data_IF_738203113384
#
_entry.id   IF_738203113384
#
_cell.length_a   1.000
_cell.length_b   1.000
_cell.length_c   1.000
_cell.angle_alpha   90.00
_cell.angle_beta   90.00
_cell.angle_gamma   90.00
#
_symmetry.space_group_name_H-M   'P 1'
#
loop_
_entity.id
_entity.type
_entity.pdbx_description
1 polymer ?
#
# COMPACT_ATOMS: atom_id res chain seq x y z
N UNK A 1 10.81 -11.01 -3.49
CA UNK A 1 11.61 -9.92 -3.08
C UNK A 1 10.92 -8.84 -3.62
N UNK A 2 9.92 -8.61 -4.72
CA UNK A 2 9.06 -7.43 -5.28
C UNK A 2 8.24 -6.60 -4.34
N UNK A 3 7.64 -7.29 -3.47
CA UNK A 3 6.71 -6.62 -2.33
C UNK A 3 7.69 -6.19 -1.43
N UNK A 4 8.93 -6.65 -1.02
CA UNK A 4 9.72 -6.00 -0.04
C UNK A 4 10.17 -4.62 -0.42
N UNK A 5 10.82 -4.49 -1.56
CA UNK A 5 11.21 -2.97 -2.29
C UNK A 5 10.06 -2.36 -2.31
N UNK A 6 9.24 -2.69 -2.67
CA UNK A 6 7.70 -1.69 -3.36
C UNK A 6 7.56 -0.78 -1.52
N UNK A 7 7.25 -1.89 -0.84
CA UNK A 7 6.80 -1.50 0.67
C UNK A 7 7.79 -0.78 1.23
N UNK A 8 9.30 -1.25 0.63
CA UNK A 8 10.83 0.18 1.55
C UNK A 8 10.35 1.63 0.79
N UNK A 9 10.77 1.61 -0.62
CA UNK A 9 10.01 2.76 -1.25
C UNK A 9 9.09 3.40 -0.54
N UNK A 10 7.53 3.22 -0.41
CA UNK A 10 6.95 3.40 0.11
C UNK A 10 7.23 4.06 1.67
N UNK A 11 7.61 3.45 2.42
CA UNK A 11 7.84 4.09 3.96
C UNK A 11 9.17 4.89 3.60
N UNK A 12 10.14 4.99 2.57
CA UNK A 12 11.20 6.33 2.21
C UNK A 12 10.04 7.45 2.05
N UNK A 13 9.07 7.05 1.00
CA UNK A 13 8.24 8.63 0.47
C UNK A 13 7.58 9.07 1.96
N UNK A 14 7.27 7.70 2.64
CA UNK A 14 5.68 8.60 3.43
C UNK A 14 7.19 9.45 4.78
N UNK A 15 8.34 8.66 5.14
CA UNK A 15 9.26 9.50 5.96
C UNK A 15 9.50 10.58 4.81
N UNK A 16 10.04 11.07 3.66
CA UNK A 16 10.17 12.51 3.47
C UNK A 16 8.93 13.19 3.66
N UNK A 17 7.99 12.77 3.45
CA UNK A 17 6.64 13.64 3.37
C UNK A 17 6.25 14.12 5.04
N UNK A 18 6.46 13.19 5.95
CA UNK A 18 6.16 13.77 6.74
C UNK A 18 7.32 14.28 7.64
N UNK A 19 8.81 14.65 7.54
CA UNK A 19 9.59 15.07 7.28
C UNK A 19 9.01 16.76 7.19
N UNK A 20 8.67 16.58 6.16
CA UNK A 20 8.42 18.22 5.56
C UNK A 20 7.14 18.69 6.14
N UNK A 21 6.62 17.81 6.92
CA UNK A 21 5.78 18.74 7.75
C UNK A 21 5.93 18.80 9.07
N UNK A 22 7.59 18.17 9.54
CA UNK A 22 7.64 18.21 10.79
C UNK A 22 8.87 19.82 10.88
N UNK A 23 9.09 19.60 9.39
CA UNK A 23 10.20 21.12 9.04
C UNK A 23 9.00 22.18 9.54
N UNK A 24 7.79 22.48 8.42
CA UNK A 24 7.55 23.54 8.47
C UNK A 24 6.66 23.42 10.02
N UNK A 25 6.25 22.43 11.11
CA UNK A 25 5.33 22.76 12.32
C UNK A 25 6.72 23.34 12.97
N UNK A 26 8.01 22.61 12.64
CA UNK A 26 9.08 23.30 13.96
C UNK A 26 9.30 25.12 13.59
N UNK A 27 9.33 25.28 12.23
CA UNK A 27 9.57 26.41 12.41
C UNK A 27 8.48 27.38 11.92
N UNK A 28 6.95 27.22 12.43
CA UNK A 28 5.94 27.91 12.53
C UNK A 28 6.06 28.87 13.40
N UNK A 29 6.54 28.49 14.80
CA UNK A 29 6.92 29.14 16.11
C UNK A 29 8.10 30.53 15.79
N UNK A 30 8.61 30.09 15.26
CA UNK A 30 10.02 30.65 15.09
C UNK A 30 9.40 32.03 13.56
N UNK A 31 8.74 31.74 12.72
CA UNK A 31 8.03 32.52 11.78
C UNK A 31 7.03 33.19 12.09
N UNK A 32 6.66 33.47 13.04
CA UNK A 32 5.34 33.87 13.72
C UNK A 32 6.22 35.08 14.85
N UNK A 33 7.31 34.18 15.48
CA UNK A 33 7.67 35.09 16.69
C UNK A 33 8.58 36.38 15.48
N UNK A 34 8.78 36.12 14.25
CA UNK A 34 9.49 37.12 13.65
C UNK A 34 8.71 38.07 12.77
N UNK A 35 7.43 37.52 12.23
CA UNK A 35 6.48 38.46 11.65
C UNK A 35 4.95 38.51 12.70
N UNK A 36 5.40 38.70 13.98
CA UNK A 36 4.16 39.24 14.82
C UNK A 36 3.67 40.55 14.38
N UNK A 37 4.17 41.37 13.51
CA UNK A 37 3.55 42.35 13.34
C UNK A 37 2.97 42.89 12.34
N UNK A 38 3.11 41.78 10.92
CA UNK A 38 2.55 41.36 9.47
C UNK A 38 2.32 39.88 9.50
N UNK A 39 1.42 39.36 9.92
CA UNK A 39 1.06 38.03 9.20
C UNK A 39 0.44 37.97 7.88
N UNK A 40 0.64 38.41 6.63
CA UNK A 40 0.17 38.84 5.77
C UNK A 40 0.38 37.22 5.30
N UNK A 41 -1.05 36.91 4.31
CA UNK A 41 -1.02 35.70 3.68
C UNK A 41 0.69 35.64 3.00
N UNK A 42 1.03 36.26 2.36
CA UNK A 42 2.43 35.98 1.56
C UNK A 42 3.87 35.80 2.23
N UNK A 43 4.13 36.56 2.78
CA UNK A 43 5.27 35.79 3.64
C UNK A 43 5.42 34.30 4.12
N UNK A 44 4.15 33.92 4.53
CA UNK A 44 3.42 32.44 5.20
C UNK A 44 4.07 31.54 3.23
N UNK A 45 3.13 31.79 2.34
CA UNK A 45 3.01 31.23 1.41
C UNK A 45 4.87 31.07 0.94
N UNK A 46 5.64 31.98 1.43
CA UNK A 46 7.24 31.97 1.35
C UNK A 46 7.87 30.81 1.76
N UNK A 47 7.42 31.54 3.18
CA UNK A 47 7.71 30.39 4.15
C UNK A 47 7.56 28.88 3.55
N UNK A 48 6.53 28.62 3.28
CA UNK A 48 6.31 27.12 2.83
C UNK A 48 7.25 26.30 1.64
N UNK A 49 6.56 27.63 0.89
CA UNK A 49 7.57 27.30 -0.65
C UNK A 49 9.79 26.76 -0.38
N UNK A 50 10.12 27.73 0.19
CA UNK A 50 11.19 28.28 0.98
C UNK A 50 11.33 26.65 1.23
N UNK A 51 10.64 26.06 2.42
CA UNK A 51 11.05 24.58 2.63
C UNK A 51 10.82 23.95 2.57
N UNK A 52 9.97 23.40 1.14
CA UNK A 52 9.43 22.20 -0.13
C UNK A 52 10.71 22.57 -1.00
N UNK A 53 10.92 23.46 -1.45
CA UNK A 53 12.38 23.80 -2.62
C UNK A 53 13.75 23.27 -1.66
N UNK A 54 13.38 23.88 -0.24
CA UNK A 54 15.34 23.91 0.15
C UNK A 54 15.27 23.11 1.45
N UNK A 55 14.40 21.83 1.49
CA UNK A 55 14.32 20.86 2.57
C UNK A 55 15.23 20.61 3.27
N UNK A 56 16.53 20.63 2.75
CA UNK A 56 17.98 19.75 3.38
C UNK A 56 18.15 21.39 4.55
N UNK A 57 18.40 22.70 3.57
CA UNK A 57 18.83 23.36 4.27
C UNK A 57 18.18 24.08 5.56
N UNK A 58 16.70 24.26 5.33
CA UNK A 58 16.17 24.20 6.46
C UNK A 58 15.89 23.09 7.42
N UNK A 59 16.57 22.38 7.37
CA UNK A 59 16.70 21.28 8.60
C UNK A 59 18.14 21.22 8.72
N UNK A 60 19.32 22.04 8.07
CA UNK A 60 20.67 22.31 8.84
C UNK A 60 20.09 23.64 9.96
N UNK A 61 19.40 24.18 9.58
CA UNK A 61 19.11 25.44 10.15
C UNK A 61 18.59 25.39 11.51
N UNK A 62 17.24 23.93 11.47
CA UNK A 62 16.63 23.91 12.77
C UNK A 62 17.51 23.03 13.28
N UNK A 63 18.94 22.42 13.01
CA UNK A 63 19.64 21.60 13.98
C UNK A 63 20.48 22.83 14.91
N UNK A 64 21.37 23.83 13.60
CA UNK A 64 21.78 24.86 14.31
C UNK A 64 21.32 25.47 15.45
N UNK A 65 20.29 25.84 15.15
CA UNK A 65 19.53 26.70 16.06
C UNK A 65 19.12 25.31 16.90
N UNK A 66 18.79 24.66 17.64
CA UNK A 66 18.52 23.24 18.59
C UNK A 66 17.37 23.65 18.64
N UNK A 67 16.24 23.89 17.47
CA UNK A 67 15.02 23.80 17.46
C UNK A 67 14.38 22.08 18.60
N UNK A 68 14.05 22.20 19.62
CA UNK A 68 13.57 21.11 20.17
C UNK A 68 12.17 20.65 19.72
N UNK A 69 10.96 21.09 18.45
CA UNK A 69 9.98 20.50 18.06
C UNK A 69 10.87 20.09 17.15
N UNK A 70 11.85 20.51 16.25
CA UNK A 70 12.19 19.90 15.43
C UNK A 70 12.81 18.19 15.51
N UNK A 71 13.65 18.36 16.59
CA UNK A 71 14.25 16.98 17.31
C UNK A 71 13.25 15.74 17.57
N UNK A 72 12.16 16.53 18.06
CA UNK A 72 11.03 15.98 18.58
C UNK A 72 9.95 14.96 17.53
N UNK A 73 10.18 15.81 16.95
CA UNK A 73 9.51 15.57 15.79
C UNK A 73 9.97 14.67 14.48
N UNK A 74 11.28 15.04 14.14
CA UNK A 74 12.21 14.22 13.84
C UNK A 74 11.90 12.68 14.27
N UNK A 75 12.39 12.39 15.13
CA UNK A 75 12.55 10.68 16.48
C UNK A 75 11.60 10.59 16.07
N UNK A 76 10.05 11.29 16.62
CA UNK A 76 8.69 10.93 16.28
C UNK A 76 8.76 9.85 14.77
N UNK A 77 9.15 10.71 13.35
CA UNK A 77 8.54 10.15 12.27
C UNK A 77 9.90 9.24 11.80
N UNK A 78 10.81 9.11 12.47
CA UNK A 78 11.83 7.75 12.22
C UNK A 78 11.10 6.64 12.82
N UNK A 79 10.45 7.05 14.36
CA UNK A 79 10.22 5.35 14.99
C UNK A 79 8.79 5.24 14.03
N UNK A 80 8.10 6.25 13.96
CA UNK A 80 6.55 5.61 12.87
C UNK A 80 7.13 5.04 11.68
N UNK A 81 8.07 5.28 10.91
CA UNK A 81 8.42 4.79 9.62
C UNK A 81 9.19 3.48 9.89
N UNK A 82 9.96 3.36 10.89
CA UNK A 82 9.99 1.88 11.41
C UNK A 82 9.16 1.13 11.32
N UNK A 83 8.65 1.60 12.58
CA UNK A 83 7.04 0.83 13.07
C UNK A 83 6.18 0.19 11.42
N UNK A 84 6.24 1.27 10.87
CA UNK A 84 5.52 1.31 9.26
C UNK A 84 6.10 0.71 8.67
N UNK A 85 7.15 0.31 8.71
CA UNK A 85 8.43 -0.66 7.60
C UNK A 85 8.00 -2.30 7.97
N UNK A 86 8.33 -2.58 9.26
CA UNK A 86 8.48 -3.23 9.59
C UNK A 86 7.40 -4.60 10.67
N UNK A 87 6.79 -3.67 10.91
CA UNK A 87 5.68 -4.10 12.17
C UNK A 87 3.81 -3.94 11.21
N UNK A 88 3.83 -3.09 10.15
CA UNK A 88 2.26 -2.59 9.54
C UNK A 88 2.08 -3.93 8.76
N UNK A 89 1.81 -5.26 9.35
CA UNK A 89 1.34 -6.01 8.00
C UNK A 89 0.03 -5.60 7.43
N UNK A 90 -0.37 -6.06 5.76
CA UNK A 90 -0.68 -5.01 5.11
C UNK A 90 -2.19 -5.99 5.17
N UNK A 91 -3.35 -5.36 5.24
CA UNK A 91 -4.57 -5.88 5.45
C UNK A 91 -5.04 -6.78 4.30
N UNK A 92 -4.39 -8.04 3.94
CA UNK A 92 -4.56 -8.88 2.98
C UNK A 92 -6.97 -8.56 3.50
N UNK A 93 -7.42 -8.30 2.58
CA UNK A 93 -8.84 -8.31 2.85
C UNK A 93 -9.33 -9.40 2.80
N UNK A 94 -9.63 -9.92 3.46
CA UNK A 94 -10.51 -11.41 3.71
C UNK A 94 -11.56 -11.26 2.61
N UNK A 95 -11.28 -11.85 1.13
CA UNK A 95 -12.34 -11.94 0.66
C UNK A 95 -13.76 -12.44 1.08
N UNK A 96 -14.63 -11.86 1.16
CA UNK A 96 -16.09 -12.85 1.71
C UNK A 96 -16.43 -13.37 0.48
N UNK A 97 -15.71 -14.19 0.23
CA UNK A 97 -16.95 -15.67 -0.54
C UNK A 97 -18.62 -15.22 -0.15
N UNK A 98 -19.18 -15.12 -0.75
CA UNK A 98 -20.79 -15.38 -0.69
C UNK A 98 -21.16 -16.46 -0.85
N UNK A 99 -20.29 -16.96 0.09
CA UNK A 99 -21.13 -18.49 0.98
C UNK A 99 -22.51 -18.68 1.07
N UNK A 100 -23.07 -17.47 1.83
CA UNK A 100 -23.88 -17.33 2.45
C UNK A 100 -25.39 -16.75 1.89
N UNK A 101 -25.34 -16.35 0.80
CA UNK A 101 -26.53 -15.43 0.43
C UNK A 101 -26.28 -15.66 -1.52
N UNK A 102 -26.97 -16.66 -1.70
CA UNK A 102 -27.38 -17.13 -2.68
C UNK A 102 -28.98 -16.79 -3.28
N UNK A 103 -28.90 -15.28 -3.46
CA UNK A 103 -30.10 -14.54 -4.26
C UNK A 103 -29.89 -14.41 -5.94
N UNK A 104 -30.93 -15.16 -7.00
CA UNK A 104 -31.21 -15.47 -7.93
C UNK A 104 -29.78 -15.07 -8.89
N UNK A 105 -28.93 -15.78 -9.37
CA UNK A 105 -28.09 -15.79 -10.40
C UNK A 105 -26.36 -16.22 -9.87
N UNK A 106 -26.45 -16.42 -8.73
CA UNK A 106 -25.24 -16.15 -8.13
C UNK A 106 -24.05 -17.62 -8.58
N UNK A 107 -23.60 -17.59 -9.35
CA UNK A 107 -21.98 -18.27 -9.68
C UNK A 107 -21.83 -18.42 -8.61
N UNK A 108 -21.57 -19.20 -7.54
CA UNK A 108 -20.51 -19.52 -6.31
C UNK A 108 -19.92 -20.79 -7.01
N UNK A 109 -18.21 -20.41 -6.17
CA UNK A 109 -17.37 -21.24 -6.97
C UNK A 109 -18.31 -22.42 -6.32
N UNK A 110 -17.96 -23.48 -6.61
CA UNK A 110 -18.57 -25.20 -6.18
C UNK A 110 -17.51 -25.53 -5.45
N UNK A 111 -18.34 -26.19 -4.36
CA UNK A 111 -17.35 -27.22 -3.68
C UNK A 111 -16.78 -28.25 -4.12
N UNK A 112 -15.52 -29.14 -3.62
CA UNK A 112 -15.44 -30.13 -4.16
C UNK A 112 -16.42 -31.07 -3.80
N UNK A 113 -16.92 -31.23 -2.73
CA UNK A 113 -18.20 -32.79 -2.62
C UNK A 113 -19.43 -32.29 -3.85
N UNK A 114 -19.45 -31.13 -4.04
CA UNK A 114 -20.31 -31.00 -5.22
C UNK A 114 -19.86 -31.34 -7.31
N UNK A 115 -18.64 -30.91 -6.65
CA UNK A 115 -17.99 -31.81 -8.42
C UNK A 115 -17.46 -32.85 -8.50
N UNK A 116 -17.19 -33.67 -7.40
CA UNK A 116 -16.64 -34.86 -7.37
C UNK A 116 -17.78 -35.90 -6.57
N UNK A 117 -18.95 -36.35 -6.97
CA UNK A 117 -19.75 -36.98 -6.77
C UNK A 117 -19.34 -38.77 -6.79
N UNK A 118 -19.63 -39.21 -5.84
CA UNK A 118 -19.04 -40.99 -5.78
C UNK A 118 -19.95 -41.33 -6.74
N UNK A 119 -19.29 -42.74 -7.80
CA UNK A 119 -20.28 -43.20 -8.45
C UNK A 119 -20.77 -42.21 -9.80
N UNK A 120 -20.53 -40.79 -9.85
CA UNK A 120 -20.47 -40.55 -11.30
C UNK A 120 -19.60 -39.62 -11.73
N UNK A 121 -18.08 -39.39 -11.14
CA UNK A 121 -16.84 -38.87 -11.33
C UNK A 121 -16.31 -40.20 -11.22
N UNK A 122 -15.44 -40.12 -11.99
CA UNK A 122 -14.25 -41.30 -12.70
C UNK A 122 -13.03 -40.45 -12.28
N UNK A 123 -12.42 -40.97 -11.77
CA UNK A 123 -10.85 -40.45 -10.93
C UNK A 123 -9.46 -40.75 -12.26
N UNK A 124 -9.35 -40.11 -13.73
CA UNK A 124 -8.47 -40.62 -14.01
C UNK A 124 -6.96 -39.61 -14.38
N UNK A 125 -6.11 -40.65 -14.46
CA UNK A 125 -4.51 -40.25 -14.71
C UNK A 125 -4.70 -39.04 -16.16
N UNK A 126 -4.05 -38.44 -15.72
CA UNK A 126 -3.85 -37.10 -16.85
C UNK A 126 -3.07 -37.18 -18.20
N UNK A 127 -2.28 -38.19 -18.37
CA UNK A 127 -2.14 -38.49 -19.23
C UNK A 127 -3.00 -39.75 -20.39
N UNK A 128 -3.71 -40.01 -19.64
CA UNK A 128 -5.08 -41.14 -20.10
C UNK A 128 -6.42 -40.05 -20.52
N UNK A 129 -6.57 -39.15 -19.51
CA UNK A 129 -7.45 -37.92 -19.65
C UNK A 129 -7.13 -36.99 -21.38
N UNK A 130 -6.01 -37.09 -21.60
CA UNK A 130 -5.34 -36.08 -22.94
C UNK A 130 -5.50 -37.11 -23.98
N UNK A 131 -5.48 -38.27 -24.04
CA UNK A 131 -5.73 -39.45 -25.18
C UNK A 131 -7.18 -39.63 -25.46
N UNK A 132 -7.75 -39.80 -24.17
CA UNK A 132 -9.06 -39.87 -24.59
C UNK A 132 -9.89 -38.57 -25.31
N UNK A 133 -9.71 -36.73 -24.86
CA UNK A 133 -9.89 -36.26 -25.49
C UNK A 133 -9.43 -35.76 -26.85
N UNK A 134 -8.07 -36.07 -27.08
CA UNK A 134 -7.61 -36.42 -28.54
C UNK A 134 -8.31 -37.14 -29.62
N UNK A 135 -8.91 -38.31 -28.53
CA UNK A 135 -10.08 -38.96 -29.43
C UNK A 135 -10.92 -39.00 -29.87
N UNK A 136 -11.88 -38.16 -28.85
CA UNK A 136 -12.93 -37.59 -29.42
C UNK A 136 -13.29 -36.58 -30.05
N UNK A 137 -11.85 -35.74 -30.38
CA UNK A 137 -12.12 -34.96 -30.88
C UNK A 137 -11.86 -35.35 -32.36
N UNK A 138 -11.70 -36.69 -32.47
CA UNK A 138 -11.15 -37.14 -34.02
C UNK A 138 -12.19 -37.67 -34.38
N UNK A 139 -13.11 -38.25 -34.21
CA UNK A 139 -13.85 -38.95 -34.50
C UNK A 139 -15.48 -38.32 -34.94
N UNK A 140 -15.48 -36.87 -34.43
CA UNK A 140 -16.25 -35.87 -34.78
C UNK A 140 -16.18 -35.65 -36.40
N UNK A 141 -15.45 -36.31 -37.08
CA UNK A 141 -14.89 -36.05 -38.40
C UNK A 141 -15.67 -37.54 -39.13
N UNK A 142 -16.32 -38.35 -38.43
CA UNK A 142 -16.80 -39.87 -38.86
C UNK A 142 -18.48 -39.56 -39.39
N UNK A 143 -19.43 -39.15 -38.91
CA UNK A 143 -20.63 -38.95 -38.94
C UNK A 143 -20.87 -37.64 -39.79
N UNK A 144 -21.17 -38.90 -41.29
CA UNK A 144 -22.15 -37.97 -42.01
C UNK A 144 -23.40 -38.75 -42.07
#
# INVERSE_FOLDING_TARGET
>A
MKMFGIRLLLTIFLLVLLELIVINLAGILPFIAAHKANISGAPYQEFITENLLHPIESSTLMIEEKNPLFFLGSVAVLLLSFYAAFFMKGAKGKYQLADKYGVHGSSRFAHKHEIFKHGETVRVPIKQLMKDLEASMLDTKGEK
#
